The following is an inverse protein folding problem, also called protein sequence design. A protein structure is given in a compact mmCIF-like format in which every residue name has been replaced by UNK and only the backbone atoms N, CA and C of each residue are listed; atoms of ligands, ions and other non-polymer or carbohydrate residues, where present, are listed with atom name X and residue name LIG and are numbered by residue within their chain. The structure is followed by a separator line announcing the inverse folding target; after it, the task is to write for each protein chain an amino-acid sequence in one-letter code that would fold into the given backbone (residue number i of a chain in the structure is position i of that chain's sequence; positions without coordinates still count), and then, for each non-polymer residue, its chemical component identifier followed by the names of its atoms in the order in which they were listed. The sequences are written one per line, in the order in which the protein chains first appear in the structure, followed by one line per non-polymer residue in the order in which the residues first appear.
data_IF_610310717078
#
_entry.id   IF_610310717078
#
_cell.length_a   1.000
_cell.length_b   1.000
_cell.length_c   1.000
_cell.angle_alpha   90.00
_cell.angle_beta   90.00
_cell.angle_gamma   90.00
#
_symmetry.space_group_name_H-M   'P 1'
#
loop_
_entity.id
_entity.type
_entity.pdbx_description
1 polymer ?
#
# COMPACT_ATOMS: atom_id res chain seq x y z
N UNK A 1 14.83 -3.91 -21.54
CA UNK A 1 15.33 -3.81 -19.98
C UNK A 1 14.48 -4.95 -19.25
N UNK A 2 15.38 -6.26 -19.12
CA UNK A 2 14.66 -7.60 -19.01
C UNK A 2 14.61 -7.22 -17.65
N UNK A 3 13.06 -7.92 -17.20
CA UNK A 3 12.58 -7.86 -15.72
C UNK A 3 13.55 -8.83 -15.11
N UNK A 4 14.31 -8.06 -13.92
CA UNK A 4 14.56 -9.29 -13.00
C UNK A 4 13.55 -10.31 -12.63
N UNK A 5 14.51 -11.53 -12.79
CA UNK A 5 13.74 -12.94 -12.84
C UNK A 5 13.45 -12.60 -11.37
N UNK A 6 12.49 -12.70 -10.43
CA UNK A 6 12.73 -13.54 -9.29
C UNK A 6 13.26 -14.51 -8.94
N UNK A 7 13.96 -14.81 -7.85
CA UNK A 7 14.69 -16.01 -7.40
C UNK A 7 14.24 -17.08 -6.86
N UNK A 8 14.45 -18.35 -6.88
CA UNK A 8 13.78 -19.47 -6.82
C UNK A 8 13.99 -19.27 -4.69
N UNK A 9 12.79 -18.94 -3.67
CA UNK A 9 13.06 -19.09 -2.22
C UNK A 9 12.67 -20.30 -2.23
N UNK A 10 13.85 -21.50 -1.27
CA UNK A 10 13.43 -22.56 -0.69
C UNK A 10 13.49 -22.34 0.97
N UNK A 11 12.72 -22.97 1.82
CA UNK A 11 12.51 -22.80 3.52
C UNK A 11 13.58 -23.11 3.76
N UNK A 12 14.46 -24.76 3.23
CA UNK A 12 15.25 -25.31 3.92
C UNK A 12 16.54 -26.17 2.87
N UNK A 13 17.43 -26.67 3.90
CA UNK A 13 18.49 -26.84 2.64
C UNK A 13 17.94 -28.51 1.91
N UNK A 14 17.03 -29.18 2.83
CA UNK A 14 16.44 -30.42 2.82
C UNK A 14 15.88 -30.33 1.82
N UNK A 15 14.97 -29.19 1.03
CA UNK A 15 14.34 -28.99 0.41
C UNK A 15 14.99 -29.07 -1.27
N UNK A 16 15.92 -28.36 -1.21
CA UNK A 16 17.01 -29.02 -2.38
C UNK A 16 17.58 -30.26 -2.33
N UNK A 17 17.75 -30.72 -1.43
CA UNK A 17 18.27 -32.23 -1.64
C UNK A 17 17.01 -33.07 -2.20
N UNK A 18 15.95 -32.83 -1.45
CA UNK A 18 14.48 -33.82 -1.88
C UNK A 18 14.20 -33.53 -3.41
N UNK A 19 14.70 -31.93 -3.84
CA UNK A 19 14.42 -31.66 -5.43
C UNK A 19 15.20 -32.47 -6.12
N UNK A 20 16.87 -32.52 -5.67
CA UNK A 20 17.44 -33.31 -6.46
C UNK A 20 17.72 -35.05 -6.27
N UNK A 21 17.33 -35.23 -5.52
CA UNK A 21 16.50 -36.90 -5.25
C UNK A 21 15.69 -37.31 -6.22
N UNK A 22 14.80 -36.43 -5.79
CA UNK A 22 12.95 -36.89 -6.36
C UNK A 22 13.49 -36.84 -8.08
N UNK A 23 13.65 -35.51 -8.71
CA UNK A 23 14.55 -35.59 -10.07
C UNK A 23 15.28 -37.16 -10.47
N UNK A 24 16.16 -37.15 -9.68
CA UNK A 24 17.32 -38.63 -10.33
C UNK A 24 16.60 -39.84 -9.84
N UNK A 25 15.35 -39.95 -9.17
CA UNK A 25 14.51 -40.84 -8.91
C UNK A 25 13.83 -41.17 -10.08
N UNK A 26 12.81 -40.16 -10.52
CA UNK A 26 11.85 -39.87 -11.47
C UNK A 26 13.20 -39.67 -12.82
N UNK A 27 13.96 -39.62 -13.02
CA UNK A 27 14.60 -39.65 -14.00
C UNK A 27 14.83 -41.33 -14.56
N UNK A 28 15.61 -41.96 -13.44
CA UNK A 28 15.66 -43.69 -12.88
C UNK A 28 14.41 -44.59 -13.54
N UNK A 29 13.18 -44.05 -13.24
CA UNK A 29 11.74 -44.40 -13.81
C UNK A 29 11.82 -44.18 -14.73
N UNK A 30 11.82 -43.62 -15.30
CA UNK A 30 11.76 -42.88 -16.97
C UNK A 30 13.08 -43.73 -17.93
N UNK A 31 14.30 -44.24 -17.33
CA UNK A 31 15.30 -44.90 -17.89
C UNK A 31 14.52 -46.61 -17.74
N UNK A 32 14.16 -46.87 -16.73
CA UNK A 32 13.70 -48.44 -16.80
C UNK A 32 12.02 -48.77 -17.60
N UNK A 33 11.51 -47.73 -17.99
CA UNK A 33 10.48 -47.76 -18.91
C UNK A 33 10.98 -47.56 -20.50
N UNK A 34 12.50 -46.49 -20.94
CA UNK A 34 12.85 -46.84 -22.37
C UNK A 34 13.95 -47.96 -22.38
N UNK A 35 14.34 -48.49 -21.31
CA UNK A 35 15.64 -49.00 -21.51
C UNK A 35 15.60 -50.32 -20.08
N UNK A 36 14.29 -51.17 -20.58
CA UNK A 36 14.13 -51.70 -19.04
C UNK A 36 15.52 -53.06 -18.97
N UNK A 37 15.63 -53.21 -17.70
CA UNK A 37 16.94 -53.93 -17.30
C UNK A 37 16.84 -55.26 -18.32
N UNK A 38 18.05 -55.59 -18.75
CA UNK A 38 17.90 -57.07 -19.42
C UNK A 38 19.11 -57.88 -18.56
N UNK A 39 18.89 -58.99 -18.31
CA UNK A 39 19.98 -59.90 -17.51
C UNK A 39 21.41 -59.93 -18.98
N UNK A 40 22.18 -59.80 -18.06
CA UNK A 40 23.58 -58.98 -18.50
C UNK A 40 23.73 -57.85 -18.91
N UNK A 41 25.41 -57.47 -18.45
CA UNK A 41 25.41 -56.23 -17.91
C UNK A 41 25.05 -54.77 -18.94
N UNK A 42 23.98 -54.26 -18.86
CA UNK A 42 23.93 -53.23 -19.89
C UNK A 42 24.76 -52.19 -19.77
N UNK A 43 25.79 -52.25 -20.43
CA UNK A 43 26.66 -50.67 -20.19
C UNK A 43 26.27 -49.94 -21.13
N UNK A 44 25.32 -49.73 -22.22
CA UNK A 44 24.92 -48.50 -22.24
C UNK A 44 23.70 -48.00 -21.78
N UNK A 45 22.99 -48.48 -20.54
CA UNK A 45 22.13 -48.33 -19.75
C UNK A 45 22.65 -47.26 -18.82
N UNK A 46 23.92 -48.33 -18.10
CA UNK A 46 24.80 -47.62 -17.52
C UNK A 46 25.73 -46.38 -17.73
N UNK A 47 25.51 -46.33 -18.82
CA UNK A 47 26.37 -44.91 -19.58
C UNK A 47 25.43 -43.83 -19.78
N UNK A 48 24.08 -44.03 -20.04
CA UNK A 48 22.85 -43.06 -19.77
C UNK A 48 22.36 -42.73 -18.86
N UNK A 49 22.33 -43.85 -17.57
CA UNK A 49 22.12 -43.23 -16.26
C UNK A 49 23.15 -42.54 -15.63
N UNK A 50 24.12 -42.61 -16.04
CA UNK A 50 25.64 -41.37 -15.78
C UNK A 50 25.26 -40.16 -16.44
N UNK A 51 25.21 -40.10 -17.62
CA UNK A 51 24.95 -38.79 -18.57
C UNK A 51 23.92 -38.17 -18.14
N UNK A 52 22.80 -39.13 -17.12
CA UNK A 52 21.60 -38.22 -16.93
C UNK A 52 21.81 -37.83 -15.78
N UNK A 53 22.44 -38.55 -14.55
CA UNK A 53 22.89 -37.93 -13.16
C UNK A 53 24.16 -36.63 -13.81
N UNK A 54 25.17 -36.95 -14.28
CA UNK A 54 25.93 -35.66 -14.55
C UNK A 54 24.92 -34.21 -14.72
N UNK A 55 23.69 -34.67 -16.08
CA UNK A 55 23.33 -33.51 -16.48
C UNK A 55 22.22 -33.32 -15.52
N UNK A 56 21.51 -33.79 -14.49
CA UNK A 56 21.03 -33.06 -13.62
C UNK A 56 21.82 -32.44 -12.57
N UNK A 57 22.99 -33.20 -11.98
CA UNK A 57 23.80 -32.34 -11.31
C UNK A 57 24.37 -30.82 -11.78
N UNK A 58 24.52 -30.79 -12.99
CA UNK A 58 24.59 -29.77 -14.00
C UNK A 58 23.47 -28.55 -14.15
N UNK A 59 22.66 -28.85 -14.23
CA UNK A 59 21.05 -27.77 -13.96
C UNK A 59 21.08 -27.74 -12.95
N UNK A 60 21.10 -28.52 -11.57
CA UNK A 60 21.27 -27.89 -10.40
C UNK A 60 21.64 -26.79 -9.93
N UNK A 61 23.64 -26.85 -10.57
CA UNK A 61 24.76 -26.29 -10.30
C UNK A 61 24.32 -24.61 -11.21
N UNK A 62 23.65 -24.68 -12.27
CA UNK A 62 23.49 -23.75 -12.87
C UNK A 62 22.12 -22.69 -12.37
N UNK A 63 21.52 -23.40 -11.58
CA UNK A 63 19.85 -23.07 -10.77
C UNK A 63 20.51 -22.60 -9.71
N UNK A 64 21.55 -22.75 -9.34
CA UNK A 64 21.98 -22.75 -7.65
C UNK A 64 22.20 -21.13 -7.65
N UNK A 65 22.62 -20.66 -8.80
CA UNK A 65 22.61 -18.55 -8.86
C UNK A 65 21.82 -18.18 -8.21
N UNK A 66 20.28 -18.84 -9.13
CA UNK A 66 19.15 -18.47 -8.76
C UNK A 66 18.04 -18.65 -7.57
N UNK A 67 18.83 -19.26 -6.89
CA UNK A 67 18.00 -20.07 -5.58
C UNK A 67 18.83 -19.57 -4.39
N UNK A 68 17.42 -19.43 -3.37
CA UNK A 68 17.72 -18.73 -2.08
C UNK A 68 17.06 -19.79 -1.11
N UNK A 69 17.87 -19.91 -0.21
CA UNK A 69 18.20 -20.44 0.89
C UNK A 69 17.61 -19.35 1.99
N UNK A 70 16.32 -19.34 2.31
CA UNK A 70 16.13 -18.70 3.88
C UNK A 70 16.86 -17.24 3.45
N UNK A 71 17.17 -16.89 2.29
CA UNK A 71 17.02 -15.69 1.71
C UNK A 71 18.59 -15.56 1.46
N UNK A 72 19.39 -16.51 1.82
CA UNK A 72 21.19 -16.44 1.30
C UNK A 72 21.01 -17.11 0.28
N UNK A 73 22.03 -17.03 -0.74
CA UNK A 73 22.27 -17.39 -2.28
C UNK A 73 22.74 -18.75 -1.97
N UNK A 74 22.97 -19.28 -2.51
CA UNK A 74 23.41 -20.95 -2.72
C UNK A 74 24.53 -21.15 -3.50
N UNK A 75 25.62 -21.45 -3.49
CA UNK A 75 27.01 -21.30 -4.06
C UNK A 75 26.83 -22.54 -5.28
N UNK A 76 27.29 -22.83 -6.38
CA UNK A 76 27.32 -23.45 -7.26
C UNK A 76 28.22 -24.81 -6.72
N UNK A 77 29.52 -24.47 -6.01
CA UNK A 77 30.27 -25.37 -5.47
C UNK A 77 29.53 -26.16 -3.47
N UNK A 78 28.20 -25.75 -3.86
CA UNK A 78 27.92 -26.09 -2.52
C UNK A 78 27.58 -27.36 -2.34
N UNK A 79 28.17 -28.29 -1.04
CA UNK A 79 28.03 -29.92 -0.41
C UNK A 79 26.55 -30.13 -0.91
N UNK A 80 25.49 -29.32 -1.06
CA UNK A 80 23.97 -29.50 -0.81
C UNK A 80 23.99 -30.18 -2.70
N UNK A 81 25.06 -29.82 -3.64
CA UNK A 81 24.66 -30.18 -4.54
C UNK A 81 25.61 -31.43 -5.26
N UNK A 82 26.45 -32.03 -4.11
CA UNK A 82 27.20 -33.02 -4.57
C UNK A 82 26.19 -34.36 -4.94
N UNK A 83 26.94 -35.42 -5.48
CA UNK A 83 25.63 -36.23 -5.94
C UNK A 83 25.84 -37.40 -5.27
N UNK A 84 24.75 -38.06 -5.20
CA UNK A 84 23.98 -39.21 -3.80
C UNK A 84 24.83 -40.50 -4.13
N UNK A 85 25.74 -40.64 -2.90
CA UNK A 85 26.98 -41.54 -2.70
C UNK A 85 28.45 -40.79 -2.78
N UNK A 86 28.83 -39.42 -2.74
CA UNK A 86 29.87 -38.69 -2.57
C UNK A 86 29.64 -38.92 -1.00
N UNK A 87 30.54 -38.93 -0.10
CA UNK A 87 30.71 -39.52 1.06
C UNK A 87 29.70 -38.20 2.03
N UNK A 88 28.55 -38.38 2.35
CA UNK A 88 27.81 -36.85 2.82
C UNK A 88 28.78 -36.83 3.67
N UNK A 89 29.98 -35.79 3.58
CA UNK A 89 31.05 -34.87 4.24
C UNK A 89 30.58 -34.84 5.79
N UNK A 90 29.77 -35.67 6.87
CA UNK A 90 29.67 -35.73 8.18
C UNK A 90 29.05 -33.88 8.05
N UNK A 91 27.86 -33.46 8.29
CA UNK A 91 27.55 -31.80 8.42
C UNK A 91 27.65 -31.47 9.68
N UNK A 92 29.54 -31.50 9.74
CA UNK A 92 30.35 -30.64 10.93
C UNK A 92 29.27 -29.47 10.98
N UNK A 93 28.25 -29.68 12.46
CA UNK A 93 27.52 -28.40 12.34
C UNK A 93 28.47 -27.66 12.99
N UNK A 94 28.85 -27.06 11.92
CA UNK A 94 29.89 -25.38 12.31
C UNK A 94 29.19 -24.81 14.08
N UNK A 95 29.18 -25.53 14.84
CA UNK A 95 28.51 -24.50 16.05
C UNK A 95 29.20 -23.06 16.18
N UNK A 96 28.90 -22.11 15.96
CA UNK A 96 29.58 -21.00 16.08
C UNK A 96 29.28 -20.95 17.55
N UNK A 97 31.33 -20.40 17.85
CA UNK A 97 31.18 -20.62 19.60
C UNK A 97 30.21 -19.48 20.39
N UNK A 98 29.31 -19.70 21.57
CA UNK A 98 28.53 -18.56 21.89
C UNK A 98 29.71 -17.33 22.29
N UNK A 99 28.47 -16.71 22.25
CA UNK A 99 29.57 -15.44 22.13
C UNK A 99 28.81 -14.00 23.10
N UNK A 100 29.88 -14.59 24.49
CA UNK A 100 29.55 -13.45 25.34
C UNK A 100 28.90 -12.03 25.55
N UNK A 101 29.55 -11.41 24.16
CA UNK A 101 29.26 -9.92 23.57
C UNK A 101 27.38 -9.84 22.65
N UNK A 102 27.65 -10.93 22.10
CA UNK A 102 26.05 -10.74 21.56
C UNK A 102 25.53 -11.09 22.89
N UNK A 103 25.31 -12.16 23.88
CA UNK A 103 24.78 -12.69 24.90
C UNK A 103 24.24 -11.09 25.65
N UNK A 104 25.31 -10.58 25.76
CA UNK A 104 25.27 -9.12 27.32
C UNK A 104 24.11 -7.74 25.86
N UNK A 105 24.74 -8.12 24.40
CA UNK A 105 23.80 -7.11 23.55
C UNK A 105 21.99 -7.46 23.83
N UNK A 106 22.30 -9.13 23.71
CA UNK A 106 20.66 -9.55 23.94
C UNK A 106 20.00 -8.59 25.29
N UNK A 107 21.13 -8.92 26.00
CA UNK A 107 20.34 -9.00 27.71
C UNK A 107 20.37 -7.37 27.74
N UNK A 108 20.93 -6.39 27.06
CA UNK A 108 20.74 -5.18 27.04
C UNK A 108 19.64 -4.49 26.61
N UNK A 109 19.65 -4.98 25.10
CA UNK A 109 18.31 -4.65 24.55
C UNK A 109 16.88 -5.55 25.56
N UNK A 110 16.84 -6.46 26.36
CA UNK A 110 15.83 -6.95 26.37
C UNK A 110 15.50 -6.08 28.00
N UNK A 111 16.77 -5.57 28.86
CA UNK A 111 16.33 -4.60 29.48
C UNK A 111 15.80 -3.22 29.19
N UNK A 112 16.62 -2.05 27.44
CA UNK A 112 15.78 -1.24 27.03
C UNK A 112 14.19 -1.73 27.08
N UNK A 113 13.79 -2.73 26.05
CA UNK A 113 12.64 -3.04 25.63
C UNK A 113 11.91 -2.87 27.27
N UNK A 114 11.99 -3.43 28.38
CA UNK A 114 11.43 -3.53 29.56
C UNK A 114 11.26 -2.25 30.33
N UNK A 115 11.96 -1.33 29.98
CA UNK A 115 12.33 0.40 30.63
C UNK A 115 11.42 1.00 29.54
N UNK A 116 11.43 0.98 28.36
CA UNK A 116 10.24 1.69 27.14
C UNK A 116 8.54 0.78 27.23
N UNK A 117 8.62 -0.45 27.77
CA UNK A 117 7.19 -1.08 27.84
C UNK A 117 6.82 -0.58 29.38
N UNK A 118 7.36 0.06 30.14
CA UNK A 118 7.16 0.88 31.47
C UNK A 118 6.74 2.15 30.91
N UNK A 119 7.36 2.96 30.42
CA UNK A 119 7.56 4.23 30.09
C UNK A 119 6.27 4.58 28.80
N UNK A 120 5.93 3.64 28.19
CA UNK A 120 4.71 3.76 27.54
C UNK A 120 3.61 3.45 28.06
N UNK A 121 3.40 2.55 29.05
CA UNK A 121 2.57 2.40 29.70
C UNK A 121 1.91 3.42 31.01
N UNK A 122 3.45 4.06 31.29
CA UNK A 122 3.01 5.30 32.81
C UNK A 122 2.49 6.11 31.19
N UNK A 123 3.13 6.50 30.20
CA UNK A 123 2.70 7.82 29.35
C UNK A 123 0.95 7.48 28.64
N UNK A 124 0.57 6.43 28.61
CA UNK A 124 -0.99 5.65 28.23
C UNK A 124 -1.78 6.39 29.42
N UNK A 125 -1.24 6.00 30.86
CA UNK A 125 -2.00 6.59 31.81
C UNK A 125 -1.94 8.05 32.07
N UNK A 126 -0.57 8.76 32.25
CA UNK A 126 -0.84 10.33 32.70
C UNK A 126 -0.42 11.20 31.42
N UNK A 127 -0.52 10.38 29.98
CA UNK A 127 -0.57 11.54 29.16
C UNK A 127 -1.86 12.54 28.80
N UNK A 128 -3.39 11.62 28.93
CA UNK A 128 -4.31 11.86 28.45
C UNK A 128 -4.58 12.86 29.71
N UNK A 129 -4.65 12.85 30.93
CA UNK A 129 -4.93 13.42 32.07
C UNK A 129 -3.75 14.46 32.48
N UNK A 130 -3.04 14.73 31.81
CA UNK A 130 -2.34 16.00 31.62
C UNK A 130 -2.92 16.44 30.66
N UNK A 131 -2.44 16.02 29.50
CA UNK A 131 -3.71 16.77 28.46
C UNK A 131 -4.83 17.50 28.66
N UNK A 132 -5.45 16.74 29.00
CA UNK A 132 -7.25 16.87 29.37
C UNK A 132 -7.13 18.36 30.35
N UNK A 133 -5.89 18.34 31.73
CA UNK A 133 -5.58 19.38 32.58
C UNK A 133 -5.11 20.79 31.65
N UNK A 134 -4.55 20.32 31.00
CA UNK A 134 -3.94 21.72 30.26
C UNK A 134 -4.63 22.35 29.18
N UNK A 135 -5.83 21.13 28.43
CA UNK A 135 -6.71 21.97 27.95
C UNK A 135 -7.74 22.57 28.70
N UNK A 136 -8.19 22.11 30.02
CA UNK A 136 -9.13 22.95 30.76
C UNK A 136 -8.64 24.54 31.42
N UNK A 137 -7.32 24.25 31.51
CA UNK A 137 -6.62 25.66 32.21
C UNK A 137 -6.45 26.65 30.70
N UNK A 138 -6.08 26.39 29.26
CA UNK A 138 -6.34 27.11 28.45
C UNK A 138 -7.82 27.67 28.32
N UNK A 139 -8.82 27.41 28.22
CA UNK A 139 -9.93 26.93 27.89
C UNK A 139 -10.41 28.22 29.25
N UNK A 140 -10.27 27.81 30.27
CA UNK A 140 -10.39 28.60 31.88
C UNK A 140 -9.38 29.84 31.26
N UNK A 141 -8.63 30.51 30.70
CA UNK A 141 -8.24 31.38 30.63
C UNK A 141 -8.77 32.10 29.29
N UNK A 142 -9.47 31.18 28.61
CA UNK A 142 -10.11 31.96 27.28
C UNK A 142 -11.65 32.52 27.58
N UNK A 143 -11.80 31.36 28.80
CA UNK A 143 -13.43 32.26 29.18
C UNK A 143 -13.07 33.61 30.06
N UNK A 144 -12.11 33.25 30.88
CA UNK A 144 -11.69 34.90 31.80
C UNK A 144 -11.77 35.94 30.88
N UNK A 145 -10.84 35.70 29.75
CA UNK A 145 -10.38 36.46 28.95
C UNK A 145 -11.82 37.09 28.01
N UNK A 146 -12.53 36.28 27.62
CA UNK A 146 -13.85 36.62 27.14
C UNK A 146 -15.31 37.45 28.12
N UNK A 147 -15.30 36.94 29.26
CA UNK A 147 -16.09 37.44 29.87
C UNK A 147 -15.58 38.62 29.88
N UNK A 148 -14.29 39.34 30.59
CA UNK A 148 -14.13 40.30 30.41
C UNK A 148 -14.18 41.15 29.26
N UNK A 149 -14.16 40.21 27.81
CA UNK A 149 -14.90 41.43 26.96
C UNK A 149 -15.95 41.21 27.25
N UNK A 150 -16.90 40.04 27.52
CA UNK A 150 -18.57 40.61 27.53
C UNK A 150 -19.28 41.83 28.72
N UNK A 151 -17.68 41.87 29.82
CA UNK A 151 -18.23 42.97 30.54
C UNK A 151 -17.99 44.10 29.90
N UNK A 152 -17.06 44.17 28.90
CA UNK A 152 -16.96 45.46 28.13
C UNK A 152 -18.35 45.33 27.31
N UNK A 153 -18.78 44.49 26.59
CA UNK A 153 -20.22 44.30 25.92
C UNK A 153 -21.82 44.20 26.06
N UNK A 154 -21.93 44.59 27.50
CA UNK A 154 -23.50 45.45 28.05
C UNK A 154 -23.55 45.98 27.26
N UNK A 155 -22.95 46.92 26.47
CA UNK A 155 -23.39 48.05 25.13
C UNK A 155 -22.44 48.05 23.64
N UNK A 156 -22.03 46.54 23.19
CA UNK A 156 -21.41 46.42 22.27
C UNK A 156 -22.54 46.01 20.99
N UNK A 157 -23.63 46.42 20.83
CA UNK A 157 -23.82 46.09 19.31
C UNK A 157 -23.37 46.69 18.58
N UNK A 158 -22.70 46.24 17.63
CA UNK A 158 -22.33 46.77 16.10
C UNK A 158 -22.90 47.91 15.69
N UNK A 159 -23.09 49.20 16.13
CA UNK A 159 -23.99 50.86 15.11
C UNK A 159 -23.59 50.35 14.09
N UNK A 160 -24.38 49.36 12.90
CA UNK A 160 -24.50 49.97 11.46
C UNK A 160 -25.11 51.16 11.20
N UNK A 161 -24.35 52.22 11.60
CA UNK A 161 -24.48 53.59 11.41
C UNK A 161 -25.44 53.75 9.92
N UNK A 162 -25.91 54.82 9.10
CA UNK A 162 -26.49 54.92 7.67
C UNK A 162 -25.76 54.74 6.99
N UNK A 163 -25.28 53.41 6.15
CA UNK A 163 -24.69 53.55 5.22
C UNK A 163 -24.95 54.91 4.02
N UNK A 164 -23.11 55.47 3.56
CA UNK A 164 -22.86 56.12 2.99
C UNK A 164 -24.17 56.32 1.84
N UNK A 165 -24.36 54.88 1.05
CA UNK A 165 -25.42 54.71 -0.18
C UNK A 165 -26.56 53.66 -0.20
N UNK A 166 -27.01 53.93 1.18
CA UNK A 166 -27.81 53.03 1.80
C UNK A 166 -29.63 53.93 0.29
N UNK A 167 -29.86 55.00 0.46
CA UNK A 167 -30.28 55.48 -0.17
C UNK A 167 -30.44 55.35 -1.61
N UNK A 168 -29.55 55.26 -2.49
CA UNK A 168 -28.99 55.10 -3.78
C UNK A 168 -29.81 54.04 -3.77
N UNK A 169 -29.15 52.81 -3.33
CA UNK A 169 -29.38 51.08 -3.12
C UNK A 169 -30.73 51.23 -3.01
N UNK A 170 -31.52 51.44 -1.80
CA UNK A 170 -32.88 51.46 -1.97
C UNK A 170 -33.79 51.93 -3.00
N UNK A 171 -33.43 53.07 -4.28
CA UNK A 171 -33.88 53.89 -4.58
C UNK A 171 -34.00 53.20 -6.14
N UNK A 172 -32.91 52.81 -6.48
CA UNK A 172 -32.34 51.91 -7.46
C UNK A 172 -33.15 50.48 -7.59
N UNK A 173 -32.84 49.98 -6.23
CA UNK A 173 -34.27 48.89 -5.83
C UNK A 173 -35.22 49.26 -6.42
N UNK A 174 -35.86 49.91 -5.74
CA UNK A 174 -37.63 50.64 -5.76
C UNK A 174 -37.65 50.83 -7.65
N UNK A 175 -36.67 51.73 -8.22
CA UNK A 175 -37.11 51.66 -9.63
C UNK A 175 -36.64 50.03 -10.65
N UNK A 176 -35.61 49.17 -9.86
CA UNK A 176 -35.49 48.29 -10.56
C UNK A 176 -36.99 47.12 -10.49
N UNK A 177 -37.49 47.05 -9.26
CA UNK A 177 -38.26 46.28 -9.02
C UNK A 177 -40.06 46.63 -9.78
N UNK A 178 -40.31 48.15 -9.28
CA UNK A 178 -40.87 48.77 -10.37
C UNK A 178 -41.12 48.60 -11.86
N UNK A 179 -39.97 48.65 -12.48
CA UNK A 179 -39.97 48.32 -14.11
C UNK A 179 -39.76 46.84 -14.49
N UNK A 180 -39.24 45.65 -13.70
CA UNK A 180 -39.95 44.69 -13.79
C UNK A 180 -41.45 44.55 -13.38
N UNK A 181 -41.69 44.88 -12.55
CA UNK A 181 -43.54 44.74 -12.48
C UNK A 181 -44.13 45.45 -13.59
N UNK A 182 -43.68 46.65 -14.33
CA UNK A 182 -44.31 47.26 -15.48
C UNK A 182 -43.75 46.06 -16.81
N UNK A 183 -42.58 45.49 -16.69
CA UNK A 183 -42.95 44.78 -17.98
C UNK A 183 -43.33 43.23 -17.74
N UNK A 184 -43.93 42.75 -16.53
CA UNK A 184 -44.38 42.09 -16.45
C UNK A 184 -45.94 42.11 -17.04
N UNK A 185 -45.91 42.87 -17.22
CA UNK A 185 -47.50 43.44 -17.21
C UNK A 185 -47.65 44.16 -18.43
N UNK A 186 -46.98 44.57 -19.31
CA UNK A 186 -46.89 44.92 -20.29
C UNK A 186 -46.12 44.14 -21.82
N UNK A 187 -45.53 42.49 -21.03
CA UNK A 187 -44.93 41.21 -21.79
C UNK A 187 -45.46 40.33 -22.54
N UNK A 188 -46.90 39.97 -22.37
CA UNK A 188 -48.16 39.34 -22.56
C UNK A 188 -49.13 40.26 -23.62
N UNK A 189 -49.16 41.40 -23.30
CA UNK A 189 -49.86 42.38 -24.75
C UNK A 189 -48.94 42.67 -25.61
N UNK A 190 -47.75 42.57 -25.54
CA UNK A 190 -46.27 42.62 -26.62
C UNK A 190 -46.33 41.15 -27.36
N UNK A 191 -46.63 40.50 -26.63
CA UNK A 191 -46.54 39.28 -27.57
C UNK A 191 -47.31 38.12 -27.80
N UNK A 192 -49.24 39.33 -27.62
CA UNK A 192 -50.33 38.77 -28.30
C UNK A 192 -50.17 39.44 -29.74
N UNK A 193 -49.62 40.71 -29.53
CA UNK A 193 -49.89 41.45 -30.66
C UNK A 193 -48.47 41.10 -31.76
N UNK A 194 -47.50 40.59 -31.10
CA UNK A 194 -46.39 39.83 -32.51
C UNK A 194 -47.60 38.51 -32.66
N UNK A 195 -47.81 37.66 -31.81
CA UNK A 195 -48.77 36.79 -32.29
C UNK A 195 -49.58 37.05 -33.27
N UNK A 196 -50.34 38.02 -33.27
CA UNK A 196 -51.36 38.54 -34.33
C UNK A 196 -50.41 39.45 -35.31
N UNK A 197 -49.60 39.94 -35.46
CA UNK A 197 -49.25 40.30 -36.25
C UNK A 197 -48.27 38.81 -37.32
N UNK A 198 -47.92 38.20 -36.63
CA UNK A 198 -47.33 37.15 -37.37
C UNK A 198 -48.45 35.80 -37.97
N UNK A 199 -49.71 35.71 -37.58
CA UNK A 199 -50.73 35.36 -37.89
C UNK A 199 -51.40 35.67 -39.65
N UNK A 200 -51.22 37.26 -39.17
CA UNK A 200 -51.61 38.24 -40.58
C UNK A 200 -50.55 38.33 -41.66
N UNK A 201 -49.29 37.64 -41.19
CA UNK A 201 -48.70 37.74 -42.49
C UNK A 201 -48.28 36.17 -42.88
N UNK A 202 -49.19 35.47 -42.26
CA UNK A 202 -49.39 34.25 -42.66
C UNK A 202 -50.39 33.94 -43.50
N UNK A 203 -51.27 34.64 -43.44
CA UNK A 203 -52.52 34.63 -43.85
C UNK A 203 -51.79 35.53 -45.19
N UNK A 204 -51.44 37.11 -45.25
CA UNK A 204 -51.08 37.56 -46.44
C UNK A 204 -50.17 36.61 -47.35
N UNK A 205 -49.50 35.96 -46.74
CA UNK A 205 -48.41 35.05 -47.68
C UNK A 205 -49.22 33.93 -48.58
N UNK A 206 -50.44 33.60 -47.66
CA UNK A 206 -51.37 32.42 -48.18
C UNK A 206 -52.31 32.66 -49.75
N UNK A 207 -52.68 33.91 -49.23
CA UNK A 207 -53.30 34.55 -50.78
C UNK A 207 -52.51 35.03 -51.66
N UNK A 208 -51.53 35.05 -52.27
CA UNK A 208 -50.37 34.75 -53.32
C UNK A 208 -49.71 33.73 -53.95
#
# INVERSE_FOLDING_TARGET
MADPQRKIELQEPDDLRYLLANTRRVAGEKIDVALPPIEGEDVLRQKVEELVNSYVTETFSLAATNTLINGHPVPRDSSLLAPAGAVEKEVVEEYEPFSEVLRDRAAKLLRTEEELLLEVGQLRREAPARAAAALREELARDEELGDDEEELEEGGGVRVERLERQEEVERSWRTGVEGLGGLKREFPAKAARMEKAKRAAEYALAER
#
